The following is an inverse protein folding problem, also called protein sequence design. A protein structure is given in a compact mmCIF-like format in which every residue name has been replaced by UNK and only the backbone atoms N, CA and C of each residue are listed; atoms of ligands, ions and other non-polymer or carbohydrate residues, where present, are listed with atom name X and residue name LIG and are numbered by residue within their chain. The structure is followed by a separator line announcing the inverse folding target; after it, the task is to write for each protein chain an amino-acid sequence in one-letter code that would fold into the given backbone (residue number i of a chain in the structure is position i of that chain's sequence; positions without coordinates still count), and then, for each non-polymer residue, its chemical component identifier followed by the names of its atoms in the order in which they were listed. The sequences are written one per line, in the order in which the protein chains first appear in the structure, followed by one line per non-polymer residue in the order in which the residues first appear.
data_IF_733972292601
#
_entry.id   IF_733972292601
#
_cell.length_a   1.000
_cell.length_b   1.000
_cell.length_c   1.000
_cell.angle_alpha   90.00
_cell.angle_beta   90.00
_cell.angle_gamma   90.00
#
_symmetry.space_group_name_H-M   'P 1'
#
loop_
_entity.id
_entity.type
_entity.pdbx_description
1 polymer ?
#
# COMPACT_ATOMS: atom_id res chain seq x y z
N UNK A 1 -25.99 2.45 6.35
CA UNK A 1 -25.57 3.72 5.19
C UNK A 1 -26.22 5.06 6.07
N UNK A 2 -27.30 4.44 6.77
CA UNK A 2 -27.71 5.90 7.65
C UNK A 2 -26.67 6.30 8.70
N UNK A 3 -26.20 5.15 9.18
CA UNK A 3 -24.91 5.71 10.84
C UNK A 3 -23.59 6.22 9.96
N UNK A 4 -22.96 5.28 9.11
CA UNK A 4 -22.01 6.40 7.70
C UNK A 4 -22.12 7.50 8.00
N UNK A 5 -22.87 8.13 7.19
CA UNK A 5 -23.37 9.30 7.03
C UNK A 5 -23.52 10.15 8.32
N UNK A 6 -24.03 10.10 9.41
CA UNK A 6 -23.84 10.54 10.67
C UNK A 6 -22.50 10.56 10.91
N UNK A 7 -21.47 10.03 11.23
CA UNK A 7 -20.03 9.84 11.38
C UNK A 7 -19.39 10.73 9.96
N UNK A 8 -19.58 10.70 9.04
CA UNK A 8 -19.16 11.35 8.14
C UNK A 8 -19.12 12.84 8.47
N UNK A 9 -20.72 13.35 8.74
CA UNK A 9 -21.04 14.69 9.13
C UNK A 9 -20.28 15.32 10.49
N UNK A 10 -20.29 13.86 11.46
CA UNK A 10 -18.96 14.57 12.57
C UNK A 10 -17.91 15.03 12.04
N UNK A 11 -17.31 14.13 11.09
CA UNK A 11 -15.63 14.42 10.44
C UNK A 11 -15.96 15.92 10.06
N UNK A 12 -17.05 16.08 9.14
CA UNK A 12 -16.94 17.29 8.48
C UNK A 12 -17.02 18.17 9.73
N UNK A 13 -17.36 18.27 10.44
CA UNK A 13 -17.86 19.10 11.31
C UNK A 13 -16.76 19.33 12.08
N UNK A 14 -15.89 18.35 12.39
CA UNK A 14 -13.98 18.31 13.10
C UNK A 14 -13.25 19.25 12.31
N UNK A 15 -13.45 19.21 11.28
CA UNK A 15 -12.62 19.77 10.02
C UNK A 15 -13.29 21.37 10.00
N UNK A 16 -14.06 21.60 10.48
CA UNK A 16 -14.64 23.12 10.66
C UNK A 16 -16.11 23.33 9.82
N UNK A 17 -16.76 22.09 9.25
CA UNK A 17 -17.95 22.32 8.72
C UNK A 17 -17.58 22.69 6.89
N UNK A 18 -16.51 23.58 7.10
CA UNK A 18 -16.03 24.04 5.55
C UNK A 18 -15.47 23.30 4.84
N UNK A 19 -15.27 22.17 5.08
CA UNK A 19 -14.18 21.27 3.87
C UNK A 19 -14.89 21.37 2.56
N UNK A 20 -13.85 20.96 1.52
CA UNK A 20 -14.81 21.36 0.31
C UNK A 20 -14.18 20.04 -0.15
N UNK A 21 -12.65 19.80 -0.33
CA UNK A 21 -11.93 18.09 -0.78
C UNK A 21 -10.84 18.41 0.17
N UNK A 22 -10.53 16.29 0.59
CA UNK A 22 -9.34 16.35 1.41
C UNK A 22 -8.78 15.22 0.51
N UNK A 23 -7.40 16.14 0.27
CA UNK A 23 -6.34 14.90 -1.08
C UNK A 23 -5.24 14.11 -0.40
N UNK A 24 -5.59 13.00 -0.56
CA UNK A 24 -5.00 11.71 0.04
C UNK A 24 -3.80 11.61 -0.82
N UNK A 25 -2.55 11.24 -0.42
CA UNK A 25 -1.53 11.00 -1.20
C UNK A 25 0.29 10.41 -0.49
N UNK A 26 0.92 10.33 -1.48
CA UNK A 26 2.21 9.70 -0.77
C UNK A 26 2.30 8.45 -0.29
N UNK A 27 1.44 7.72 -0.04
CA UNK A 27 0.92 6.24 0.66
C UNK A 27 -0.13 5.59 0.18
N UNK A 28 -0.68 4.71 -0.21
CA UNK A 28 -2.00 3.94 -0.92
C UNK A 28 -2.76 3.92 0.45
N UNK A 29 -4.10 4.14 0.47
CA UNK A 29 -5.28 4.28 1.38
C UNK A 29 -5.69 3.06 1.83
N UNK A 30 -5.41 2.44 2.73
CA UNK A 30 -6.40 1.58 3.63
C UNK A 30 -8.02 0.94 2.73
N UNK A 31 -8.28 -0.13 1.84
CA UNK A 31 -9.88 -0.30 1.24
C UNK A 31 -10.64 -0.07 1.82
N UNK A 32 -10.36 0.00 3.31
CA UNK A 32 -11.98 -0.28 4.14
C UNK A 32 -12.08 1.00 4.46
N UNK A 33 -10.76 2.09 4.93
CA UNK A 33 -10.65 3.42 5.16
C UNK A 33 -11.56 4.22 4.84
N UNK A 34 -11.04 3.57 2.81
CA UNK A 34 -11.49 4.13 1.68
C UNK A 34 -13.24 4.02 1.42
N UNK A 35 -13.48 2.56 1.46
CA UNK A 35 -14.68 2.22 1.48
C UNK A 35 -15.54 3.36 2.67
N UNK A 36 -15.10 3.48 3.83
CA UNK A 36 -15.99 4.44 4.41
C UNK A 36 -15.97 5.53 4.23
N UNK A 37 -14.97 6.38 3.66
CA UNK A 37 -14.90 7.63 3.60
C UNK A 37 -16.37 7.69 2.45
N UNK A 38 -16.18 6.86 1.55
CA UNK A 38 -17.04 7.33 0.35
C UNK A 38 -18.01 6.59 0.83
N UNK A 39 -18.63 5.77 1.48
CA UNK A 39 -20.15 5.25 2.38
C UNK A 39 -20.57 6.59 3.25
N UNK A 40 -19.50 7.21 3.74
CA UNK A 40 -19.90 8.29 4.85
C UNK A 40 -20.27 9.40 4.17
N UNK A 41 -19.63 9.65 2.71
CA UNK A 41 -20.49 10.86 1.88
C UNK A 41 -18.83 11.82 1.89
N UNK A 42 -17.96 11.15 2.82
CA UNK A 42 -17.06 12.69 2.85
C UNK A 42 -16.15 12.86 1.64
N UNK A 43 -15.80 14.07 1.75
CA UNK A 43 -15.38 14.79 0.45
C UNK A 43 -14.00 14.60 0.49
N UNK A 44 -13.46 13.29 0.20
CA UNK A 44 -11.68 12.81 -0.52
C UNK A 44 -11.51 12.60 -1.82
N UNK A 45 -10.30 12.93 -2.05
CA UNK A 45 -9.79 12.31 -3.29
C UNK A 45 -8.11 11.88 -2.83
N UNK A 46 -8.12 10.91 -3.88
CA UNK A 46 -6.60 10.38 -3.82
C UNK A 46 -5.83 10.39 -5.24
N UNK A 47 -5.21 10.90 -4.95
CA UNK A 47 -3.55 11.08 -5.47
C UNK A 47 -2.36 10.60 -6.05
N UNK A 48 -1.79 10.40 -7.10
CA UNK A 48 -0.18 9.63 -7.14
C UNK A 48 0.76 10.35 -7.88
N UNK A 49 1.55 10.72 -7.48
CA UNK A 49 2.75 11.17 -7.54
C UNK A 49 3.64 11.21 -7.43
N UNK A 50 5.21 11.95 -7.71
CA UNK A 50 6.07 11.89 -6.77
C UNK A 50 6.81 12.99 -7.35
N UNK A 51 8.19 13.52 -7.09
CA UNK A 51 9.03 14.86 -6.62
C UNK A 51 9.16 15.00 -8.25
N UNK A 52 9.56 13.74 -9.18
CA UNK A 52 9.91 13.89 -10.31
C UNK A 52 8.48 14.18 -11.41
N UNK A 53 7.80 14.20 -11.18
CA UNK A 53 6.13 14.26 -11.29
C UNK A 53 4.84 15.12 -11.52
N UNK A 54 6.12 16.45 -10.68
CA UNK A 54 5.51 17.90 -10.08
C UNK A 54 3.62 18.16 -10.46
N UNK A 55 2.89 18.10 -9.60
CA UNK A 55 2.85 16.91 -8.77
C UNK A 55 2.61 15.83 -8.70
N UNK A 56 1.80 15.89 -9.55
CA UNK A 56 0.18 14.75 -9.46
C UNK A 56 0.74 13.60 -11.12
N UNK A 57 0.64 12.39 -11.35
CA UNK A 57 0.61 11.92 -12.34
C UNK A 57 -0.75 11.43 -12.35
N UNK A 58 -1.43 11.17 -10.99
CA UNK A 58 -2.75 10.62 -11.54
C UNK A 58 -3.61 11.23 -10.23
N UNK A 59 -4.72 11.44 -10.47
CA UNK A 59 -6.22 11.73 -9.70
C UNK A 59 -7.36 12.05 -10.25
N UNK A 60 -8.32 12.76 -9.75
CA UNK A 60 -9.68 12.82 -10.55
C UNK A 60 -10.12 13.79 -10.40
N UNK A 61 -11.37 14.56 -10.71
CA UNK A 61 -12.42 15.74 -10.27
C UNK A 61 -13.17 15.05 -8.68
N UNK A 62 -13.04 15.97 -7.85
CA UNK A 62 -13.84 15.50 -6.78
C UNK A 62 -15.55 14.79 -6.93
N UNK A 63 -15.90 14.00 -7.04
CA UNK A 63 -17.34 13.42 -7.46
C UNK A 63 -17.55 12.62 -8.62
N UNK A 64 -16.26 12.27 -9.36
CA UNK A 64 -16.27 11.53 -10.45
C UNK A 64 -16.39 9.97 -10.39
N UNK A 65 -17.94 9.45 -10.43
CA UNK A 65 -18.05 8.00 -9.91
C UNK A 65 -17.58 7.09 -10.50
N UNK A 66 -16.83 7.41 -11.97
CA UNK A 66 -15.44 6.75 -12.46
C UNK A 66 -14.66 6.13 -12.22
N UNK A 67 -13.87 6.91 -10.89
CA UNK A 67 -12.98 6.66 -10.32
C UNK A 67 -13.14 5.41 -9.06
N UNK A 68 -12.29 4.59 -9.52
CA UNK A 68 -12.73 2.81 -8.67
C UNK A 68 -12.06 3.17 -7.59
N UNK A 69 -12.49 2.43 -6.61
CA UNK A 69 -12.19 2.46 -5.58
C UNK A 69 -11.30 1.64 -4.81
N UNK A 70 -10.14 2.28 -4.60
CA UNK A 70 -8.62 1.87 -4.09
C UNK A 70 -7.78 2.28 -5.65
N UNK A 71 -8.21 2.87 -6.46
CA UNK A 71 -7.09 3.73 -7.43
C UNK A 71 -6.99 5.04 -7.13
N UNK A 72 -5.61 5.45 -7.61
CA UNK A 72 -5.06 6.58 -7.69
C UNK A 72 -5.88 7.53 -8.83
N UNK A 73 -7.03 7.19 -9.26
CA UNK A 73 -7.20 7.78 -10.06
C UNK A 73 -7.02 7.79 -11.77
N UNK A 74 -7.31 8.48 -12.31
CA UNK A 74 -7.02 8.61 -14.08
C UNK A 74 -5.63 9.65 -14.41
N UNK A 75 -4.98 9.47 -15.11
CA UNK A 75 -3.79 10.29 -15.26
C UNK A 75 -4.26 11.49 -15.57
N UNK A 76 -3.53 12.66 -15.43
CA UNK A 76 -3.60 14.15 -15.53
C UNK A 76 -3.91 14.61 -16.88
N UNK A 77 -4.81 15.52 -16.80
CA UNK A 77 -4.95 15.92 -18.32
C UNK A 77 -3.44 16.80 -18.69
N UNK A 78 -2.57 16.53 -19.83
CA UNK A 78 -1.83 16.37 -20.25
C UNK A 78 -0.19 15.65 -19.87
N UNK A 79 -0.89 14.24 -19.34
CA UNK A 79 0.00 12.91 -18.91
C UNK A 79 -0.27 12.23 -19.01
N UNK A 80 0.57 11.22 -20.05
CA UNK A 80 0.66 10.39 -20.61
C UNK A 80 1.27 9.15 -19.13
N UNK A 81 0.56 8.22 -19.34
CA UNK A 81 0.46 6.98 -18.38
C UNK A 81 0.66 5.44 -19.41
N UNK A 82 1.98 4.52 -19.46
CA UNK A 82 1.72 3.22 -20.11
C UNK A 82 2.37 2.68 -18.71
N UNK A 83 1.86 1.18 -18.92
CA UNK A 83 2.51 0.01 -18.25
C UNK A 83 3.57 -1.01 -19.39
N UNK A 84 4.86 -0.50 -18.51
CA UNK A 84 5.84 -1.23 -18.95
C UNK A 84 5.97 -2.70 -18.92
N UNK A 85 5.88 -3.48 -19.58
CA UNK A 85 6.40 -5.35 -19.50
C UNK A 85 5.04 -5.90 -18.31
N UNK A 86 4.18 -5.49 -19.07
CA UNK A 86 2.99 -6.42 -17.89
C UNK A 86 2.61 -7.31 -17.99
N UNK A 87 2.93 -7.93 -16.92
CA UNK A 87 3.10 -9.37 -16.44
C UNK A 87 2.09 -10.20 -16.92
N UNK A 88 2.30 -11.06 -17.78
CA UNK A 88 0.70 -11.73 -18.45
C UNK A 88 -0.02 -12.15 -17.69
N UNK A 89 0.01 -12.79 -16.37
CA UNK A 89 -1.07 -13.36 -15.77
C UNK A 89 -1.86 -12.12 -15.00
N UNK A 90 -1.38 -10.99 -14.82
CA UNK A 90 -1.61 -9.97 -13.75
C UNK A 90 -1.67 -8.89 -14.08
N UNK A 91 -1.56 -8.36 -15.57
CA UNK A 91 -1.23 -7.17 -16.12
C UNK A 91 -0.49 -6.12 -15.65
N UNK A 92 0.40 -6.23 -14.62
CA UNK A 92 1.15 -5.63 -13.35
C UNK A 92 2.70 -5.51 -14.34
N UNK A 93 2.93 -4.08 -14.52
CA UNK A 93 4.10 -3.78 -15.07
C UNK A 93 4.77 -2.53 -14.41
N UNK A 94 5.93 -1.97 -14.98
CA UNK A 94 6.20 -0.80 -14.37
C UNK A 94 5.35 0.28 -14.95
N UNK A 95 4.72 1.47 -14.03
CA UNK A 95 4.03 2.67 -14.62
C UNK A 95 5.52 3.34 -14.89
N UNK A 96 5.69 4.18 -16.34
CA UNK A 96 5.93 4.86 -16.94
C UNK A 96 5.20 5.98 -17.32
N UNK A 97 5.85 7.07 -17.19
CA UNK A 97 4.64 8.75 -17.55
C UNK A 97 5.68 9.30 -18.18
N UNK A 98 4.58 10.23 -18.96
CA UNK A 98 5.36 11.31 -19.97
C UNK A 98 4.18 12.48 -19.83
N UNK A 99 5.16 14.10 -19.95
CA UNK A 99 4.03 15.27 -19.87
C UNK A 99 5.11 15.82 -19.33
N UNK A 100 4.80 17.35 -19.44
CA UNK A 100 5.51 18.57 -19.13
C UNK A 100 5.33 18.78 -17.99
N UNK A 101 5.18 17.92 -17.08
CA UNK A 101 5.41 17.93 -15.55
C UNK A 101 6.63 16.90 -14.78
N UNK A 102 6.66 16.11 -15.90
CA UNK A 102 8.66 15.18 -16.09
C UNK A 102 9.49 16.48 -15.23
N UNK A 103 10.48 15.89 -14.75
CA UNK A 103 11.75 16.22 -14.27
C UNK A 103 12.28 16.47 -15.66
N UNK A 104 13.63 17.83 -15.53
CA UNK A 104 14.46 17.67 -16.42
C UNK A 104 15.61 16.49 -16.40
N UNK A 105 15.62 16.03 -14.76
CA UNK A 105 16.76 15.49 -14.59
C UNK A 105 17.16 15.28 -12.98
N UNK A 106 18.51 14.89 -12.36
CA UNK A 106 18.90 14.80 -11.65
C UNK A 106 19.40 16.16 -11.23
N UNK A 107 19.62 16.98 -10.54
CA UNK A 107 20.61 17.98 -9.82
C UNK A 107 22.17 17.59 -9.97
N UNK A 108 23.33 17.74 -10.67
CA UNK A 108 24.52 17.47 -11.23
C UNK A 108 24.73 15.85 -11.31
N UNK A 109 24.11 15.27 -11.85
CA UNK A 109 23.64 13.68 -11.85
C UNK A 109 23.69 13.10 -13.34
N UNK A 110 24.16 13.36 -13.93
CA UNK A 110 23.70 13.09 -15.55
C UNK A 110 23.75 11.53 -15.64
N UNK A 111 24.00 10.61 -14.84
CA UNK A 111 24.41 9.09 -14.96
C UNK A 111 22.87 8.63 -14.80
N UNK A 112 22.31 9.17 -13.26
CA UNK A 112 21.10 8.98 -12.69
C UNK A 112 20.35 9.55 -13.72
N UNK A 113 20.28 10.24 -14.10
CA UNK A 113 19.35 11.13 -14.97
C UNK A 113 19.48 10.47 -16.83
N UNK A 114 20.02 9.56 -17.02
CA UNK A 114 19.75 9.29 -18.19
C UNK A 114 19.07 7.39 -17.63
N UNK A 115 19.77 7.20 -16.58
CA UNK A 115 19.33 5.79 -16.15
C UNK A 115 17.54 6.09 -15.81
N UNK A 116 17.00 7.63 -15.21
CA UNK A 116 15.82 7.33 -14.98
C UNK A 116 15.15 7.41 -15.92
N UNK A 117 15.06 7.93 -17.50
CA UNK A 117 14.54 7.62 -18.61
C UNK A 117 14.61 6.60 -19.48
N UNK A 118 13.36 6.44 -19.87
CA UNK A 118 13.63 5.43 -21.41
C UNK A 118 14.44 5.65 -22.81
N UNK A 119 14.64 5.50 -23.84
CA UNK A 119 15.41 5.57 -24.91
C UNK A 119 14.58 6.08 -25.57
N UNK A 120 12.77 5.95 -25.55
CA UNK A 120 12.00 6.83 -26.08
C UNK A 120 11.22 8.33 -25.05
N UNK A 121 12.04 8.69 -23.82
CA UNK A 121 11.64 9.44 -23.25
C UNK A 121 10.52 9.61 -22.25
N UNK A 122 10.38 8.42 -22.01
CA UNK A 122 9.71 8.06 -20.58
C UNK A 122 10.24 8.15 -19.28
N UNK A 123 9.57 8.85 -18.25
CA UNK A 123 10.32 8.54 -16.56
C UNK A 123 9.95 6.77 -16.58
N UNK A 124 10.93 6.33 -16.13
CA UNK A 124 10.68 5.06 -14.79
C UNK A 124 10.47 5.21 -13.65
N UNK A 125 9.43 5.37 -12.63
CA UNK A 125 8.66 5.74 -11.80
C UNK A 125 9.60 5.09 -10.84
N UNK A 126 9.78 3.78 -10.99
CA UNK A 126 10.03 2.34 -10.15
C UNK A 126 8.46 1.71 -9.49
N UNK A 127 7.45 2.42 -9.78
CA UNK A 127 6.75 1.90 -9.07
C UNK A 127 5.73 0.95 -9.97
N UNK A 128 5.14 0.14 -10.02
CA UNK A 128 4.37 -1.21 -10.31
C UNK A 128 3.23 -0.67 -10.36
N UNK A 129 1.98 -1.04 -11.57
CA UNK A 129 0.92 -1.03 -11.22
C UNK A 129 -0.02 -1.36 -12.40
N UNK A 130 -1.36 -1.23 -12.39
CA UNK A 130 -1.93 -1.73 -14.09
C UNK A 130 -3.30 -0.44 -13.87
N UNK A 131 -3.65 -0.01 -15.29
CA UNK A 131 -4.87 0.40 -15.53
C UNK A 131 -6.18 -0.35 -16.11
N UNK A 132 -7.01 -0.18 -15.19
CA UNK A 132 -8.47 -0.60 -15.24
C UNK A 132 -8.84 -0.72 -16.55
N UNK A 133 -10.11 -1.21 -17.16
CA UNK A 133 -10.61 -0.44 -18.40
C UNK A 133 -11.32 0.44 -18.24
N UNK A 134 -11.36 1.25 -17.15
CA UNK A 134 -11.88 2.70 -17.23
C UNK A 134 -11.20 3.71 -17.00
N UNK A 135 -9.64 3.14 -17.09
CA UNK A 135 -8.71 4.26 -17.59
C UNK A 135 -7.96 4.70 -15.99
N UNK A 136 -8.44 3.86 -14.72
CA UNK A 136 -7.91 4.29 -13.62
C UNK A 136 -6.55 3.34 -13.21
N UNK A 137 -6.03 4.12 -12.79
CA UNK A 137 -4.61 3.92 -12.41
C UNK A 137 -4.63 3.30 -10.92
N UNK A 138 -4.21 2.06 -10.53
CA UNK A 138 -3.73 1.22 -9.76
C UNK A 138 -2.40 0.66 -8.92
N UNK A 139 -2.23 1.93 -8.50
CA UNK A 139 -0.63 1.47 -8.00
C UNK A 139 -0.74 0.17 -7.04
N UNK A 140 0.23 -0.40 -7.62
CA UNK A 140 0.68 -2.14 -6.29
C UNK A 140 1.74 -2.32 -5.96
N UNK A 141 3.01 -1.46 -5.56
CA UNK A 141 3.72 -1.21 -4.78
C UNK A 141 5.23 -0.83 -5.74
N UNK A 142 6.30 -1.11 -5.21
CA UNK A 142 7.30 -0.90 -5.60
C UNK A 142 8.56 -1.93 -6.22
N UNK A 143 8.80 -1.57 -7.79
CA UNK A 143 9.63 -2.30 -8.33
C UNK A 143 10.45 -3.42 -7.81
N UNK A 144 11.17 -2.44 -7.16
CA UNK A 144 12.50 -2.97 -6.39
C UNK A 144 11.88 -3.71 -5.40
N UNK A 145 10.97 -3.68 -4.60
CA UNK A 145 10.28 -4.53 -3.19
C UNK A 145 9.65 -5.33 -3.95
N UNK A 146 9.40 -6.16 -4.71
CA UNK A 146 9.04 -7.46 -5.68
C UNK A 146 10.31 -8.38 -5.41
N UNK A 147 8.91 -9.62 -4.48
CA UNK A 147 9.68 -10.87 -4.38
C UNK A 147 9.61 -11.75 -5.88
N UNK A 148 10.73 -11.97 -6.33
CA UNK A 148 10.80 -13.03 -7.18
C UNK A 148 10.91 -14.56 -6.17
N UNK A 149 9.64 -15.33 -6.86
CA UNK A 149 10.10 -17.02 -6.42
C UNK A 149 10.80 -17.54 -7.07
N UNK A 150 11.05 -18.82 -6.41
CA UNK A 150 12.37 -19.49 -7.47
C UNK A 150 11.70 -20.13 -8.78
N UNK A 151 9.94 -20.07 -8.41
CA UNK A 151 9.33 -20.86 -9.86
C UNK A 151 9.28 -19.61 -10.63
N UNK A 152 9.59 -18.21 -10.66
CA UNK A 152 9.21 -17.55 -11.19
C UNK A 152 8.06 -16.64 -11.17
N UNK A 153 7.56 -16.50 -9.78
CA UNK A 153 6.05 -16.02 -9.57
C UNK A 153 6.25 -15.00 -8.91
N UNK A 154 6.32 -13.61 -9.57
CA UNK A 154 6.17 -12.18 -8.82
C UNK A 154 5.06 -11.99 -7.55
N UNK A 155 5.88 -11.72 -6.62
CA UNK A 155 5.12 -11.37 -5.15
C UNK A 155 4.92 -9.88 -5.17
N UNK A 156 3.84 -9.53 -5.19
CA UNK A 156 3.96 -7.78 -4.45
C UNK A 156 3.39 -8.00 -3.12
N UNK A 157 4.79 -7.70 -2.21
CA UNK A 157 4.27 -6.56 -0.28
C UNK A 157 3.43 -6.58 -0.48
N UNK A 158 3.73 -5.08 -0.96
CA UNK A 158 2.28 -3.54 -0.24
C UNK A 158 1.20 -4.70 -0.48
N UNK A 159 1.23 -5.66 -1.42
CA UNK A 159 -0.48 -5.89 -2.11
C UNK A 159 -0.96 -6.50 -1.06
N UNK A 160 -0.32 -7.41 -0.09
CA UNK A 160 -0.41 -8.19 0.64
C UNK A 160 -0.69 -7.86 2.17
N UNK A 161 0.65 -6.53 2.14
CA UNK A 161 0.20 -5.61 3.94
C UNK A 161 -0.60 -5.00 3.53
N UNK A 162 -1.36 -4.33 2.48
CA UNK A 162 -2.23 -3.45 2.35
C UNK A 162 -3.32 -4.30 2.85
N UNK A 163 -3.15 -6.28 2.52
CA UNK A 163 -4.74 -6.54 3.24
C UNK A 163 -4.28 -7.06 4.64
N UNK A 164 -3.30 -6.98 5.06
CA UNK A 164 -3.02 -7.21 6.46
C UNK A 164 -3.32 -5.91 7.54
N UNK A 165 -2.79 -5.11 6.90
CA UNK A 165 -3.42 -3.66 7.50
C UNK A 165 -4.91 -3.17 7.74
N UNK A 166 -5.88 -4.24 7.16
CA UNK A 166 -7.01 -3.93 7.20
C UNK A 166 -7.15 -4.83 8.52
N UNK A 167 -7.20 -5.28 9.39
CA UNK A 167 -7.34 -5.60 10.74
C UNK A 167 -6.77 -4.82 11.61
N UNK A 168 -8.25 -4.26 12.36
CA UNK A 168 -7.82 -3.20 13.25
C UNK A 168 -6.56 -3.50 14.30
N UNK A 169 -6.59 -5.52 14.31
CA UNK A 169 -5.66 -5.73 15.28
C UNK A 169 -4.29 -5.54 14.74
N UNK A 170 -4.06 -5.07 13.60
CA UNK A 170 -2.80 -4.62 13.50
C UNK A 170 -2.38 -3.48 12.99
N UNK A 171 -1.15 -2.96 13.51
CA UNK A 171 -1.16 -1.28 13.13
C UNK A 171 0.44 -1.08 11.86
N UNK A 172 0.96 -2.20 12.10
CA UNK A 172 1.81 -2.31 10.94
C UNK A 172 2.52 -3.41 10.38
N UNK A 173 2.48 -3.78 8.89
CA UNK A 173 3.05 -5.08 8.40
C UNK A 173 4.17 -4.95 7.80
N UNK A 174 4.77 -6.09 7.71
CA UNK A 174 5.92 -6.24 6.24
C UNK A 174 6.40 -7.54 5.87
N UNK A 175 6.07 -7.75 4.72
CA UNK A 175 5.78 -8.81 3.93
C UNK A 175 7.43 -8.95 3.22
N UNK A 176 7.68 -9.97 3.36
CA UNK A 176 9.40 -10.79 3.16
C UNK A 176 9.55 -12.11 2.64
N UNK A 177 10.56 -12.51 1.59
CA UNK A 177 10.51 -13.99 1.44
C UNK A 177 11.67 -14.55 2.69
N UNK A 178 11.46 -15.94 2.58
CA UNK A 178 12.49 -16.65 4.12
C UNK A 178 12.28 -17.99 3.54
N UNK A 179 13.40 -18.38 2.76
CA UNK A 179 13.70 -19.74 2.56
C UNK A 179 12.58 -20.42 1.31
N UNK A 180 12.33 -19.53 0.34
CA UNK A 180 11.21 -20.09 -0.64
C UNK A 180 9.53 -19.57 -0.33
N UNK A 181 9.60 -18.94 1.34
CA UNK A 181 8.49 -18.89 1.37
C UNK A 181 8.02 -17.48 1.72
N UNK A 182 6.89 -17.33 1.37
CA UNK A 182 6.28 -15.38 1.82
C UNK A 182 5.72 -15.49 3.47
N UNK A 183 6.93 -14.71 4.17
CA UNK A 183 6.04 -14.77 5.53
C UNK A 183 6.09 -12.83 5.88
N UNK A 184 4.55 -12.86 7.07
CA UNK A 184 4.57 -11.50 7.06
C UNK A 184 5.02 -11.12 8.76
N UNK A 185 5.87 -10.00 8.56
CA UNK A 185 6.01 -9.68 10.06
C UNK A 185 5.12 -8.60 10.38
N UNK A 186 4.53 -8.74 11.83
CA UNK A 186 3.09 -7.76 12.00
C UNK A 186 3.73 -6.80 13.49
N UNK A 187 3.47 -5.40 13.47
CA UNK A 187 3.29 -5.06 14.95
C UNK A 187 1.99 -4.95 14.56
N UNK A 188 1.28 -5.56 16.36
CA UNK A 188 0.00 -5.42 17.02
C UNK A 188 -0.25 -4.69 17.63
N UNK A 189 -1.56 -4.15 17.79
CA UNK A 189 -2.34 -3.11 17.84
C UNK A 189 -2.26 -3.19 19.42
N UNK A 190 -1.36 -2.87 20.23
CA UNK A 190 -1.58 -3.45 21.96
C UNK A 190 -2.40 -3.04 22.17
N UNK A 191 -3.25 -1.81 22.20
CA UNK A 191 -3.66 -1.03 22.81
C UNK A 191 -5.12 -1.75 22.49
N UNK A 192 -5.70 -2.16 21.27
CA UNK A 192 -6.73 -2.54 20.59
C UNK A 192 -6.95 -3.92 21.45
N UNK A 193 -6.14 -4.73 21.19
CA UNK A 193 -5.57 -6.43 22.09
C UNK A 193 -5.86 -5.84 24.11
N UNK A 194 -5.50 -5.27 24.25
CA UNK A 194 -5.56 -4.87 26.04
C UNK A 194 -7.20 -4.48 26.24
N UNK A 195 -7.65 -4.02 25.59
CA UNK A 195 -9.14 -3.49 25.70
C UNK A 195 -9.70 -4.79 25.70
N UNK A 196 -9.57 -5.73 24.15
CA UNK A 196 -10.45 -7.09 24.57
C UNK A 196 -9.97 -8.23 25.50
N UNK A 197 -8.59 -8.10 26.06
CA UNK A 197 -8.09 -9.30 27.34
C UNK A 197 -8.10 -8.28 28.10
N UNK A 198 -8.61 -7.42 28.63
CA UNK A 198 -8.52 -6.78 29.55
C UNK A 198 -9.02 -7.78 31.17
N UNK A 199 -7.98 -7.91 31.87
CA UNK A 199 -8.32 -9.04 33.07
C UNK A 199 -7.94 -10.61 33.00
N UNK A 200 -7.51 -10.47 31.62
CA UNK A 200 -6.69 -11.90 31.44
C UNK A 200 -5.00 -11.88 31.89
N UNK A 201 -4.82 -13.22 31.80
CA UNK A 201 -3.63 -13.48 32.29
C UNK A 201 -2.23 -12.82 31.25
N UNK A 202 -1.07 -12.90 31.15
CA UNK A 202 0.20 -12.68 30.28
C UNK A 202 0.04 -13.59 29.68
N UNK A 203 -0.19 -14.89 29.88
CA UNK A 203 -0.42 -16.10 28.86
C UNK A 203 -1.66 -16.54 28.02
N UNK A 204 -2.49 -15.96 28.63
CA UNK A 204 -4.05 -16.18 27.96
C UNK A 204 -4.31 -14.90 26.67
N UNK A 205 -3.34 -13.80 27.08
CA UNK A 205 -3.29 -12.88 26.25
C UNK A 205 -2.60 -12.93 25.12
N UNK A 206 -1.56 -13.56 25.44
CA UNK A 206 -0.34 -14.39 24.39
C UNK A 206 -1.07 -15.23 23.50
N UNK A 207 -1.89 -16.47 24.04
CA UNK A 207 -2.39 -16.86 23.27
C UNK A 207 -3.84 -16.58 22.48
N UNK A 208 -4.16 -15.49 22.87
CA UNK A 208 -5.11 -14.56 21.77
C UNK A 208 -4.27 -14.36 20.91
N UNK A 209 -3.19 -13.52 21.09
CA UNK A 209 -2.35 -13.14 20.02
C UNK A 209 -2.01 -14.00 18.99
N UNK A 210 -1.75 -14.97 19.04
CA UNK A 210 -1.42 -15.93 18.07
C UNK A 210 -2.82 -16.69 17.43
N UNK A 211 -3.82 -16.63 18.63
CA UNK A 211 -4.70 -17.18 17.69
C UNK A 211 -5.22 -16.10 16.57
N UNK A 212 -5.92 -15.26 16.87
CA UNK A 212 -6.19 -14.07 16.03
C UNK A 212 -5.11 -13.44 14.82
N UNK A 213 -3.39 -13.92 14.99
CA UNK A 213 -2.72 -13.71 13.98
C UNK A 213 -2.84 -14.87 13.50
N UNK A 214 -3.25 -16.17 13.28
CA UNK A 214 -3.51 -17.15 12.59
C UNK A 214 -4.96 -17.53 11.98
N UNK A 215 -6.06 -16.74 12.60
CA UNK A 215 -7.08 -16.73 12.13
C UNK A 215 -7.20 -15.04 10.67
N UNK A 216 -6.22 -13.97 10.73
CA UNK A 216 -5.69 -13.30 10.12
C UNK A 216 -5.30 -13.57 8.91
N UNK A 217 -3.95 -14.93 9.05
CA UNK A 217 -3.31 -15.50 8.17
C UNK A 217 -4.01 -16.53 7.11
N UNK A 218 -5.52 -17.10 7.71
CA UNK A 218 -5.93 -17.87 6.80
C UNK A 218 -6.75 -16.93 6.04
N UNK A 219 -7.55 -15.94 6.33
CA UNK A 219 -8.50 -15.38 5.54
C UNK A 219 -7.90 -14.51 4.63
N UNK A 220 -6.81 -13.90 4.91
CA UNK A 220 -5.91 -13.11 3.59
C UNK A 220 -5.30 -14.19 2.96
N UNK A 221 -5.07 -15.84 3.03
CA UNK A 221 -4.49 -16.87 2.05
C UNK A 221 -5.86 -17.12 1.36
N UNK A 222 -6.83 -16.99 1.78
CA UNK A 222 -8.00 -16.98 1.20
C UNK A 222 -8.14 -15.84 -0.01
N UNK A 223 -7.47 -15.22 0.09
CA UNK A 223 -7.77 -13.81 -1.00
C UNK A 223 -6.60 -13.93 -1.60
N UNK A 224 -5.49 -14.57 -1.34
CA UNK A 224 -4.44 -14.79 -2.65
C UNK A 224 -4.53 -15.74 -3.26
N UNK A 225 -3.48 -15.93 -4.57
CA UNK A 225 -3.11 -16.34 -5.11
C UNK A 225 -2.28 -17.87 -4.46
N UNK A 226 -2.18 -18.84 -5.11
CA UNK A 226 -1.43 -20.28 -3.81
C UNK A 226 0.04 -19.67 -4.00
N UNK A 227 0.86 -18.93 -4.90
CA UNK A 227 1.89 -18.75 -4.55
C UNK A 227 2.36 -17.68 -4.00
N UNK A 228 1.36 -17.07 -3.79
CA UNK A 228 1.13 -15.51 -2.51
C UNK A 228 1.35 -16.03 -0.96
N UNK A 229 0.56 -17.13 -0.48
CA UNK A 229 0.02 -17.69 0.73
C UNK A 229 1.21 -17.28 1.54
N UNK A 230 0.52 -16.53 2.91
CA UNK A 230 1.57 -16.58 3.67
C UNK A 230 1.65 -18.01 4.62
N UNK A 231 3.06 -18.28 4.74
CA UNK A 231 3.37 -19.31 5.56
C UNK A 231 3.51 -19.25 6.98
N UNK A 232 3.65 -17.90 7.74
CA UNK A 232 3.13 -17.79 8.93
C UNK A 232 3.32 -16.05 8.69
N UNK A 233 2.51 -15.32 10.00
CA UNK A 233 2.44 -14.23 9.74
C UNK A 233 2.99 -14.24 11.32
N UNK A 234 3.96 -13.33 11.87
CA UNK A 234 4.91 -13.37 12.86
C UNK A 234 4.84 -11.78 13.55
N UNK A 235 5.06 -12.44 15.07
CA UNK A 235 4.28 -10.88 15.55
C UNK A 235 5.93 -10.15 16.38
N UNK A 236 5.94 -8.88 16.25
CA UNK A 236 7.56 -8.09 16.39
C UNK A 236 6.38 -7.34 18.06
N UNK A 237 7.47 -6.87 18.70
CA UNK A 237 7.06 -6.26 19.81
C UNK A 237 7.51 -4.72 19.60
N UNK A 238 8.32 -4.44 18.55
CA UNK A 238 8.72 -3.13 18.46
C UNK A 238 7.95 -2.86 17.18
N UNK A 239 7.78 -1.19 16.80
CA UNK A 239 7.04 -0.78 15.78
C UNK A 239 8.76 -0.91 14.40
N UNK A 240 7.97 -0.54 13.15
CA UNK A 240 8.98 -0.54 12.08
C UNK A 240 9.71 0.57 12.43
N UNK A 241 10.92 0.53 11.81
CA UNK A 241 12.31 2.03 11.50
C UNK A 241 11.24 2.37 10.50
N UNK A 242 11.15 3.68 10.20
CA UNK A 242 10.62 4.47 9.17
C UNK A 242 11.19 5.73 9.20
N UNK A 243 11.34 6.19 7.85
CA UNK A 243 11.78 7.46 6.94
C UNK A 243 10.70 8.65 7.32
N UNK A 244 11.18 10.28 7.79
CA UNK A 244 10.25 11.10 7.90
C UNK A 244 8.91 11.31 6.57
N UNK A 245 8.87 10.22 6.12
CA UNK A 245 7.76 10.38 5.25
C UNK A 245 6.73 9.16 6.13
N UNK A 246 7.39 8.27 7.35
CA UNK A 246 6.00 7.54 7.62
C UNK A 246 6.35 6.41 6.52
N UNK A 247 7.09 6.22 5.69
CA UNK A 247 7.54 4.78 4.85
C UNK A 247 8.45 3.63 6.22
N UNK A 248 8.38 2.44 5.91
CA UNK A 248 8.72 1.53 6.33
C UNK A 248 10.38 1.53 5.83
N UNK A 249 11.75 1.68 6.41
CA UNK A 249 12.80 0.95 5.90
C UNK A 249 12.78 -0.50 5.29
N UNK A 250 12.15 -0.72 4.73
CA UNK A 250 12.53 -2.28 4.38
C UNK A 250 13.60 -2.81 4.17
N UNK A 251 14.78 -2.47 3.92
CA UNK A 251 16.72 -2.45 3.54
C UNK A 251 16.64 -3.11 4.95
N UNK A 252 16.05 -3.00 5.83
CA UNK A 252 16.69 -2.86 7.38
C UNK A 252 16.18 -4.03 7.98
N UNK A 253 15.28 -5.11 7.47
CA UNK A 253 14.63 -6.51 7.09
C UNK A 253 14.68 -7.56 6.62
N UNK A 254 15.74 -8.13 7.18
CA UNK A 254 15.88 -9.38 6.21
C UNK A 254 15.56 -10.73 7.08
N UNK A 255 15.09 -12.08 6.45
CA UNK A 255 14.77 -13.28 7.12
C UNK A 255 15.55 -13.65 8.41
N UNK A 256 16.78 -13.14 8.24
CA UNK A 256 17.70 -13.44 9.42
C UNK A 256 17.61 -12.55 10.50
N UNK A 257 17.38 -11.22 10.49
CA UNK A 257 17.38 -10.29 11.34
C UNK A 257 16.35 -10.60 12.22
N UNK A 258 15.37 -11.23 12.31
CA UNK A 258 14.66 -11.00 13.33
C UNK A 258 14.93 -12.31 14.64
N UNK A 259 14.15 -11.16 15.58
CA UNK A 259 15.13 -10.96 17.27
C UNK A 259 14.67 -12.20 17.85
N UNK A 260 14.83 -13.24 17.80
CA UNK A 260 14.15 -14.54 18.64
C UNK A 260 14.39 -16.03 17.39
N UNK A 261 14.96 -15.47 16.22
CA UNK A 261 14.89 -16.89 15.38
C UNK A 261 16.31 -17.50 15.57
N UNK A 262 17.10 -17.27 16.59
CA UNK A 262 17.79 -18.57 16.90
C UNK A 262 17.47 -19.49 17.55
N UNK A 263 17.40 -20.47 17.20
CA UNK A 263 16.96 -21.90 17.47
C UNK A 263 16.72 -21.50 19.20
#
# INVERSE_FOLDING_TARGET
KFVYRKIGKKLETFFGGRLMVMGIGGAALNPEIEAFLRMAGFPYLIGYGMTETSPLVAGGPYGDTSIALCSTGKPMPGVSVRIAEPDEKTGIGEIQVQGDNIMLGYWNDPEATSETFTDDGWLKTGDLGILDTLGNLHVKGRSKSVIVLANGENIYPETIEHKLNRYPQLVESLVLENRGKIEAWVYPDYDFIDGITTGQSREQRHTYIISQLEEIRKTVNGQLSSASRLSRILERREPFIKTATHKIKRYLYTADSMPGSSS
#
